data_IF_380084017704
#
_entry.id   IF_380084017704
#
_cell.length_a   1.000
_cell.length_b   1.000
_cell.length_c   1.000
_cell.angle_alpha   90.00
_cell.angle_beta   90.00
_cell.angle_gamma   90.00
#
_symmetry.space_group_name_H-M   'P 1'
#
loop_
_entity.id
_entity.type
_entity.pdbx_description
1 polymer ?
#
# COMPACT_ATOMS: atom_id res chain seq x y z
N UNK A 1 -30.26 7.98 12.57
CA UNK A 1 -28.75 8.16 12.18
C UNK A 1 -29.29 9.09 10.69
N UNK A 2 -28.88 9.86 10.79
CA UNK A 2 -28.43 10.82 9.63
C UNK A 2 -28.14 10.36 8.74
N UNK A 3 -27.90 10.32 7.68
CA UNK A 3 -27.18 9.40 6.05
C UNK A 3 -26.11 10.47 6.18
N UNK A 4 -24.94 9.51 6.23
CA UNK A 4 -23.76 10.18 5.62
C UNK A 4 -23.21 10.78 4.40
N UNK A 5 -22.29 11.77 4.24
CA UNK A 5 -22.13 12.28 2.40
C UNK A 5 -22.03 11.49 1.51
N UNK A 6 -20.84 10.45 2.30
CA UNK A 6 -20.16 9.63 1.47
C UNK A 6 -21.03 8.25 0.62
N UNK A 7 -22.07 8.13 1.73
CA UNK A 7 -23.62 6.93 1.25
C UNK A 7 -23.79 7.60 0.11
N UNK A 8 -24.03 8.90 -0.49
CA UNK A 8 -24.71 9.50 -1.30
C UNK A 8 -23.85 9.43 -2.55
N UNK A 9 -22.43 9.94 -2.00
CA UNK A 9 -21.77 10.88 -3.28
C UNK A 9 -20.73 9.51 -3.63
N UNK A 10 -20.29 8.31 -2.44
CA UNK A 10 -19.10 7.68 -3.14
C UNK A 10 -20.22 6.01 -2.77
N UNK A 11 -21.22 5.48 -3.41
CA UNK A 11 -22.06 4.36 -2.94
C UNK A 11 -21.26 2.90 -3.00
N UNK A 12 -20.64 3.07 -4.27
CA UNK A 12 -19.47 1.85 -4.15
C UNK A 12 -18.38 1.69 -3.21
N UNK A 13 -18.17 2.68 -2.25
CA UNK A 13 -17.35 2.23 -1.01
C UNK A 13 -18.04 1.78 -0.35
N UNK A 14 -18.42 0.42 -0.09
CA UNK A 14 -19.11 -0.26 0.82
C UNK A 14 -18.40 -1.47 1.17
N UNK A 15 -17.18 -2.10 1.76
CA UNK A 15 -16.37 -2.72 2.09
C UNK A 15 -17.00 -4.24 2.26
N UNK A 16 -17.88 -4.44 0.63
CA UNK A 16 -18.04 -6.15 0.74
C UNK A 16 -17.70 -6.56 -0.86
N UNK A 17 -17.32 -8.09 -0.80
CA UNK A 17 -16.56 -8.83 -1.89
C UNK A 17 -18.06 -9.79 -2.35
N UNK A 18 -18.58 -9.38 -3.25
CA UNK A 18 -19.37 -9.77 -4.33
C UNK A 18 -18.35 -10.45 -5.21
N UNK A 19 -18.56 -12.21 -5.02
CA UNK A 19 -17.41 -12.71 -5.84
C UNK A 19 -18.43 -13.59 -6.94
N UNK A 20 -20.48 -13.32 -7.03
CA UNK A 20 -20.92 -14.32 -7.57
C UNK A 20 -20.81 -14.12 -9.08
N UNK A 21 -20.56 -13.10 -9.48
CA UNK A 21 -20.37 -12.48 -10.64
C UNK A 21 -19.02 -12.48 -11.43
N UNK A 22 -17.80 -12.82 -10.38
CA UNK A 22 -16.54 -13.71 -10.61
C UNK A 22 -16.31 -14.43 -11.85
N UNK A 23 -15.80 -13.99 -12.82
CA UNK A 23 -15.50 -14.82 -14.40
C UNK A 23 -14.29 -15.74 -14.00
N UNK A 24 -14.61 -17.21 -14.87
CA UNK A 24 -13.59 -18.31 -14.82
C UNK A 24 -13.13 -17.95 -14.49
N UNK A 25 -12.18 -16.34 -15.17
CA UNK A 25 -10.52 -16.23 -15.86
C UNK A 25 -9.81 -15.91 -14.54
N UNK A 26 -10.86 -15.62 -13.62
CA UNK A 26 -10.47 -14.19 -12.30
C UNK A 26 -10.44 -15.63 -11.15
N UNK A 27 -11.29 -16.63 -11.45
CA UNK A 27 -10.27 -18.23 -10.81
C UNK A 27 -9.27 -18.50 -11.08
N UNK A 28 -9.17 -18.72 -12.44
CA UNK A 28 -7.66 -19.54 -13.17
C UNK A 28 -6.97 -18.96 -12.61
N UNK A 29 -6.58 -17.32 -12.88
CA UNK A 29 -5.64 -16.41 -12.68
C UNK A 29 -4.97 -16.26 -11.19
N UNK A 30 -5.77 -16.74 -10.00
CA UNK A 30 -5.69 -16.64 -8.56
C UNK A 30 -5.00 -17.51 -8.25
N UNK A 31 -5.63 -18.91 -9.09
CA UNK A 31 -5.17 -20.20 -8.89
C UNK A 31 -3.84 -20.50 -9.46
N UNK A 32 -3.18 -19.48 -10.62
CA UNK A 32 -2.36 -19.62 -11.54
C UNK A 32 -0.95 -19.52 -10.39
N UNK A 33 -1.39 -17.54 -9.56
CA UNK A 33 -0.76 -16.91 -9.09
C UNK A 33 -0.13 -17.66 -7.81
N UNK A 34 -1.32 -18.44 -6.93
CA UNK A 34 -0.76 -19.25 -5.45
C UNK A 34 0.08 -20.09 -5.80
N UNK A 35 -0.49 -21.20 -6.94
CA UNK A 35 0.55 -21.68 -7.58
C UNK A 35 1.95 -21.76 -7.54
N UNK A 36 2.19 -20.75 -8.66
CA UNK A 36 3.73 -19.91 -8.11
C UNK A 36 3.96 -19.60 -7.37
N UNK A 37 3.64 -18.35 -6.71
CA UNK A 37 3.62 -18.01 -5.21
C UNK A 37 4.50 -19.25 -4.19
N UNK A 38 3.60 -20.45 -4.08
CA UNK A 38 3.74 -21.26 -3.51
C UNK A 38 5.05 -22.19 -3.97
N UNK A 39 5.56 -22.68 -5.58
CA UNK A 39 6.51 -22.76 -5.78
C UNK A 39 7.66 -21.95 -5.67
N UNK A 40 7.33 -20.73 -5.73
CA UNK A 40 8.55 -19.85 -5.70
C UNK A 40 9.09 -19.95 -4.02
N UNK A 41 8.17 -19.87 -3.33
CA UNK A 41 8.39 -19.98 -1.53
C UNK A 41 9.58 -20.81 -1.54
N UNK A 42 9.02 -22.27 -1.87
CA UNK A 42 10.03 -23.45 -1.88
C UNK A 42 11.23 -23.78 -2.45
N UNK A 43 11.50 -22.89 -3.35
CA UNK A 43 13.14 -22.54 -3.67
C UNK A 43 14.18 -22.58 -2.85
N UNK A 44 15.09 -23.59 -2.85
CA UNK A 44 16.55 -23.33 -2.17
C UNK A 44 17.14 -22.29 -3.27
N UNK A 45 17.10 -21.09 -2.37
CA UNK A 45 18.70 -20.15 -2.49
C UNK A 45 19.49 -19.86 -1.75
N UNK A 46 20.67 -20.24 -2.39
CA UNK A 46 21.86 -19.70 -1.61
C UNK A 46 21.27 -18.15 -1.01
N UNK A 47 22.68 -18.08 0.38
CA UNK A 47 22.15 -16.60 0.63
C UNK A 47 22.45 -15.51 0.38
N UNK A 48 23.66 -15.29 -0.54
CA UNK A 48 24.29 -14.19 -1.24
C UNK A 48 22.81 -14.30 -2.56
N UNK A 49 22.50 -15.23 -3.20
CA UNK A 49 21.61 -14.83 -4.75
C UNK A 49 19.98 -14.28 -4.03
N UNK A 50 19.74 -14.99 -2.75
CA UNK A 50 18.41 -14.83 -2.15
C UNK A 50 18.64 -13.16 -1.71
N UNK A 51 19.66 -12.39 -0.93
CA UNK A 51 20.39 -11.18 -1.08
C UNK A 51 19.90 -10.34 -2.17
N UNK A 52 20.60 -10.69 -2.97
CA UNK A 52 20.33 -9.84 -4.24
C UNK A 52 19.68 -9.79 -5.25
N UNK A 53 18.43 -10.91 -4.92
CA UNK A 53 17.27 -10.91 -5.51
C UNK A 53 16.80 -10.05 -4.94
N UNK A 54 16.62 -9.75 -3.64
CA UNK A 54 15.78 -9.35 -2.43
C UNK A 54 15.96 -7.74 -3.01
N UNK A 55 17.43 -7.05 -2.99
CA UNK A 55 17.53 -5.74 -3.58
C UNK A 55 17.61 -5.41 -4.98
N UNK A 56 17.07 -6.62 -5.98
CA UNK A 56 16.62 -6.10 -7.08
C UNK A 56 15.35 -5.51 -7.03
N UNK A 57 14.63 -6.76 -6.38
CA UNK A 57 13.08 -6.73 -6.53
C UNK A 57 12.34 -5.42 -5.78
N UNK A 58 13.09 -5.06 -4.47
CA UNK A 58 13.10 -3.81 -3.53
C UNK A 58 13.52 -2.57 -4.46
N UNK A 59 14.93 -2.58 -5.37
CA UNK A 59 15.25 -1.40 -5.80
C UNK A 59 13.55 -1.18 -6.99
N UNK A 60 13.52 -2.40 -7.64
CA UNK A 60 12.27 -2.35 -8.86
C UNK A 60 11.02 -1.72 -8.01
N UNK A 61 10.74 -2.15 -7.34
CA UNK A 61 9.15 -1.63 -6.16
C UNK A 61 9.01 -0.46 -6.10
N UNK A 62 10.48 0.20 -5.38
CA UNK A 62 10.33 1.76 -4.78
C UNK A 62 10.95 2.79 -6.05
N UNK A 63 11.18 1.87 -7.08
CA UNK A 63 11.20 2.63 -8.33
C UNK A 63 10.03 2.84 -9.21
N UNK A 64 9.29 1.93 -9.23
CA UNK A 64 8.16 1.59 -9.99
C UNK A 64 7.12 3.13 -9.22
N UNK A 65 7.28 2.82 -7.58
CA UNK A 65 6.36 3.23 -6.84
C UNK A 65 6.29 5.02 -7.24
N UNK A 66 8.04 5.14 -6.52
CA UNK A 66 8.35 7.23 -7.08
C UNK A 66 7.75 7.13 -7.79
N UNK A 67 8.26 6.33 -9.16
CA UNK A 67 8.23 6.87 -10.87
C UNK A 67 6.92 6.93 -11.10
N UNK A 68 6.08 6.60 -10.39
CA UNK A 68 4.58 7.06 -10.91
C UNK A 68 4.01 8.44 -10.46
N UNK A 69 4.80 9.15 -9.34
CA UNK A 69 4.69 10.06 -8.71
C UNK A 69 5.57 11.39 -9.26
N UNK A 70 6.33 10.67 -9.92
CA UNK A 70 6.81 11.83 -11.08
C UNK A 70 8.51 11.70 -10.49
N UNK A 71 9.07 11.06 -9.80
CA UNK A 71 10.57 10.54 -9.35
C UNK A 71 11.33 10.41 -10.77
N UNK A 72 11.96 11.03 -11.08
CA UNK A 72 13.15 11.00 -11.95
C UNK A 72 14.16 9.67 -11.34
N UNK A 73 14.51 8.82 -10.70
CA UNK A 73 15.40 7.98 -10.59
C UNK A 73 15.56 6.71 -11.03
N UNK A 74 16.32 6.29 -11.72
CA UNK A 74 16.94 5.53 -12.86
C UNK A 74 16.50 3.87 -11.45
N UNK A 75 16.26 2.67 -12.14
CA UNK A 75 16.61 1.53 -11.16
C UNK A 75 18.15 1.48 -10.44
N UNK A 76 18.96 1.90 -11.35
CA UNK A 76 20.54 1.82 -11.13
C UNK A 76 20.81 2.87 -10.16
N UNK A 77 20.35 4.01 -10.09
CA UNK A 77 19.85 5.12 -8.65
C UNK A 77 19.32 4.68 -7.44
N UNK A 78 18.29 4.38 -7.53
CA UNK A 78 17.74 3.58 -6.37
C UNK A 78 18.59 2.12 -5.78
N UNK A 79 19.28 1.36 -6.95
CA UNK A 79 20.22 0.45 -6.18
C UNK A 79 21.43 0.91 -5.02
N UNK A 80 22.01 1.97 -6.03
CA UNK A 80 23.02 2.86 -5.27
C UNK A 80 22.33 3.53 -3.98
N UNK A 81 21.11 3.91 -4.18
CA UNK A 81 20.74 4.21 -2.62
C UNK A 81 20.45 3.25 -1.26
N UNK A 82 19.95 2.04 -1.84
CA UNK A 82 20.08 0.72 -1.20
C UNK A 82 21.06 0.77 -0.22
N UNK A 83 22.37 0.56 -1.28
CA UNK A 83 24.04 0.43 -0.98
C UNK A 83 24.75 1.81 0.09
N UNK A 84 23.93 2.70 0.16
CA UNK A 84 24.38 4.14 0.68
C UNK A 84 25.40 4.45 -0.27
N UNK A 85 25.24 4.70 -1.29
CA UNK A 85 26.25 4.70 -2.77
C UNK A 85 26.09 5.69 -3.37
N UNK A 86 24.62 6.63 -3.05
CA UNK A 86 24.55 7.51 -3.93
C UNK A 86 24.24 9.21 -3.40
N UNK A 87 25.05 9.98 -3.72
CA UNK A 87 24.81 11.45 -3.40
C UNK A 87 24.79 11.97 -4.34
N UNK A 88 23.74 12.63 -4.25
CA UNK A 88 22.99 13.66 -5.22
C UNK A 88 23.01 14.95 -4.79
N UNK A 89 23.08 16.34 -5.98
CA UNK A 89 23.58 17.40 -5.86
C UNK A 89 22.08 18.13 -4.60
N UNK A 90 22.03 18.98 -4.11
CA UNK A 90 21.23 19.87 -3.03
C UNK A 90 19.15 19.79 -3.82
N UNK A 91 19.51 20.15 -4.96
CA UNK A 91 18.86 20.57 -5.83
C UNK A 91 17.51 19.11 -6.49
N UNK A 92 18.11 18.27 -6.03
CA UNK A 92 17.70 16.79 -6.26
C UNK A 92 17.42 15.92 -5.12
N UNK A 93 17.68 16.67 -3.84
CA UNK A 93 17.92 15.51 -2.99
C UNK A 93 16.68 15.30 -2.07
N UNK A 94 15.38 16.02 -2.51
CA UNK A 94 14.26 15.01 -2.17
C UNK A 94 13.85 13.59 -2.88
N UNK A 95 14.70 13.71 -4.50
CA UNK A 95 14.12 12.41 -4.77
C UNK A 95 14.74 10.75 -4.27
N UNK A 96 16.06 11.52 -3.54
CA UNK A 96 16.60 10.70 -3.04
C UNK A 96 15.01 10.24 -1.21
N UNK A 97 15.65 11.58 -0.67
CA UNK A 97 14.77 11.25 0.51
C UNK A 97 13.36 10.28 0.14
N UNK A 98 12.53 10.98 -0.83
CA UNK A 98 11.23 10.22 -1.44
C UNK A 98 11.36 8.41 -1.37
N UNK A 99 12.55 7.72 -2.55
CA UNK A 99 12.90 6.35 -2.26
C UNK A 99 13.80 5.94 -0.86
N UNK A 100 14.14 6.70 -0.35
CA UNK A 100 14.46 6.27 0.89
C UNK A 100 13.56 6.59 2.43
N UNK A 101 12.39 7.19 2.11
CA UNK A 101 11.14 6.89 2.64
C UNK A 101 10.46 5.69 2.59
N UNK A 102 10.05 5.70 1.28
CA UNK A 102 9.12 4.24 1.12
C UNK A 102 10.45 3.35 1.37
N UNK A 103 11.48 2.92 1.02
CA UNK A 103 12.72 1.98 1.68
C UNK A 103 12.49 1.85 3.02
N UNK A 104 12.32 2.57 3.82
CA UNK A 104 12.59 2.76 5.30
C UNK A 104 11.31 2.30 5.66
N UNK A 105 10.03 2.39 4.98
CA UNK A 105 8.52 1.73 5.31
C UNK A 105 8.21 0.66 4.89
N UNK A 106 9.07 -0.50 3.47
CA UNK A 106 8.96 -1.64 3.29
C UNK A 106 9.54 -2.17 4.40
N UNK A 107 10.78 -1.88 4.63
CA UNK A 107 11.63 -2.39 6.23
C UNK A 107 10.45 -2.21 7.31
N UNK A 108 10.03 -1.77 7.57
CA UNK A 108 9.49 -1.59 8.97
C UNK A 108 8.18 -2.49 8.72
N UNK A 109 6.97 -2.24 7.73
CA UNK A 109 6.54 -3.67 7.36
C UNK A 109 6.59 -4.39 7.31
N UNK A 110 8.30 -4.88 6.64
CA UNK A 110 8.40 -6.47 6.69
C UNK A 110 8.73 -7.03 8.22
N UNK A 111 9.38 -6.08 8.84
CA UNK A 111 10.13 -6.11 10.63
C UNK A 111 8.21 -6.73 10.95
N UNK A 112 7.69 -5.77 11.02
CA UNK A 112 6.33 -5.98 12.02
C UNK A 112 5.58 -7.53 11.58
N UNK A 113 5.24 -8.03 10.02
CA UNK A 113 4.31 -9.00 9.82
C UNK A 113 5.88 -10.34 10.13
N UNK A 114 6.85 -10.17 10.23
CA UNK A 114 7.94 -10.85 10.24
C UNK A 114 8.11 -11.16 11.44
N UNK A 115 7.25 -10.59 12.57
CA UNK A 115 8.12 -10.77 13.82
C UNK A 115 7.25 -11.31 14.21
N UNK A 116 7.95 -12.58 15.59
CA UNK A 116 6.87 -13.32 16.07
C UNK A 116 6.25 -13.08 17.24
N UNK A 117 6.72 -11.52 17.82
CA UNK A 117 6.01 -11.05 19.17
C UNK A 117 4.86 -10.40 18.86
N UNK A 118 4.08 -10.22 17.02
CA UNK A 118 3.00 -9.56 16.37
C UNK A 118 2.52 -10.75 15.78
N UNK A 119 2.07 -11.80 15.91
CA UNK A 119 0.75 -13.27 15.55
C UNK A 119 -0.03 -12.61 15.34
N UNK A 120 -0.78 -11.65 13.86
CA UNK A 120 -1.96 -11.91 13.78
C UNK A 120 -1.98 -10.18 14.15
N UNK A 121 -1.65 -8.96 14.64
CA UNK A 121 -1.44 -7.91 14.74
C UNK A 121 -2.48 -7.36 13.66
N UNK A 122 -3.51 -6.82 13.94
CA UNK A 122 -4.76 -6.35 13.20
C UNK A 122 -4.08 -5.10 12.45
N UNK A 123 -4.36 -5.00 11.75
CA UNK A 123 -4.13 -3.14 10.87
C UNK A 123 -5.30 -2.15 11.47
N UNK A 124 -4.54 -1.24 11.99
CA UNK A 124 -4.99 -0.13 12.31
C UNK A 124 -5.44 1.17 11.69
N UNK A 125 -6.01 1.73 12.04
CA UNK A 125 -6.16 3.58 11.30
C UNK A 125 -4.49 4.13 11.54
N UNK A 126 -4.21 4.17 12.47
CA UNK A 126 -3.07 5.01 13.31
C UNK A 126 -1.50 4.13 12.55
N UNK A 127 -1.59 2.83 12.21
CA UNK A 127 -0.70 2.24 11.39
C UNK A 127 -0.66 3.07 9.76
N UNK A 128 -2.03 2.98 9.39
CA UNK A 128 -2.52 4.07 7.57
C UNK A 128 -1.80 5.22 7.96
N UNK A 129 -2.35 6.02 9.19
CA UNK A 129 -1.79 7.26 9.24
C UNK A 129 -0.06 7.29 9.72
N UNK A 130 0.76 6.73 10.60
CA UNK A 130 1.74 6.38 10.59
C UNK A 130 2.68 5.81 9.30
N UNK A 131 2.29 5.07 8.07
CA UNK A 131 2.89 5.08 6.90
C UNK A 131 2.71 6.09 6.41
N UNK A 132 2.07 7.20 6.19
CA UNK A 132 1.65 7.92 5.24
C UNK A 132 2.79 8.82 6.02
N UNK A 133 2.96 9.30 7.49
CA UNK A 133 4.36 10.19 7.81
C UNK A 133 5.33 10.00 7.28
N UNK A 134 5.81 8.29 7.07
CA UNK A 134 6.83 8.04 6.72
C UNK A 134 7.13 8.38 5.55
N UNK A 135 6.31 7.89 4.56
CA UNK A 135 6.12 8.30 3.36
C UNK A 135 6.37 10.14 2.92
N UNK A 136 6.03 10.68 3.80
CA UNK A 136 5.87 12.41 3.23
C UNK A 136 7.09 12.59 4.58
N UNK A 137 7.99 12.13 5.02
CA UNK A 137 8.92 12.92 5.99
C UNK A 137 9.92 13.46 5.62
N UNK A 138 10.36 14.40 5.56
CA UNK A 138 11.10 15.59 5.36
C UNK A 138 10.65 16.21 4.18
N UNK A 139 9.65 15.95 3.01
CA UNK A 139 9.57 16.47 1.93
C UNK A 139 8.82 17.67 2.11
N UNK A 140 9.52 18.29 1.41
CA UNK A 140 8.51 19.67 1.10
C UNK A 140 6.94 19.46 0.64
N UNK A 141 5.95 19.78 1.32
CA UNK A 141 4.65 19.71 0.98
C UNK A 141 3.88 21.49 0.83
N UNK A 142 3.10 20.89 0.35
CA UNK A 142 1.84 22.51 0.16
C UNK A 142 1.06 22.54 1.37
N UNK A 143 1.12 24.07 1.44
CA UNK A 143 0.39 24.26 2.44
C UNK A 143 -1.21 23.88 3.29
N UNK A 144 -1.12 23.45 3.94
CA UNK A 144 -2.61 22.58 4.82
C UNK A 144 -1.73 21.09 4.27
N UNK A 145 -0.74 20.67 3.84
CA UNK A 145 -0.57 19.07 3.72
C UNK A 145 0.49 19.01 4.98
N UNK A 146 -0.57 17.80 5.77
CA UNK A 146 0.73 17.40 7.28
C UNK A 146 0.52 15.84 7.19
N UNK A 147 2.00 15.50 7.23
CA UNK A 147 1.91 14.32 7.31
C UNK A 147 1.36 13.08 8.21
N UNK A 148 0.89 12.28 8.09
CA UNK A 148 -0.06 11.28 9.09
C UNK A 148 -1.54 12.41 9.17
N UNK A 149 -2.02 13.09 8.83
CA UNK A 149 -3.25 13.44 9.56
C UNK A 149 -3.94 13.17 8.11
N UNK A 150 -5.51 13.02 8.95
CA UNK A 150 -6.15 12.70 7.65
C UNK A 150 -6.68 14.40 7.23
N UNK A 151 -6.81 14.64 5.57
CA UNK A 151 -7.39 16.06 5.14
C UNK A 151 -8.45 16.33 5.61
N UNK A 152 -8.74 17.68 5.86
CA UNK A 152 -9.71 18.16 6.30
C UNK A 152 -10.12 19.03 4.88
N UNK A 153 -10.34 18.60 3.87
CA UNK A 153 -10.39 19.73 2.62
C UNK A 153 -11.01 18.35 1.41
N UNK A 154 -11.18 18.88 0.69
CA UNK A 154 -11.58 17.95 -0.75
C UNK A 154 -10.44 17.97 -1.54
N UNK A 155 -9.68 16.62 -2.22
CA UNK A 155 -9.16 16.39 -3.07
C UNK A 155 -9.83 15.57 -3.85
N UNK A 156 -8.61 15.77 -5.39
CA UNK A 156 -9.04 15.02 -6.53
C UNK A 156 -7.73 14.54 -7.12
N UNK A 157 -7.65 13.47 -7.54
CA UNK A 157 -6.71 12.63 -7.96
C UNK A 157 -6.96 12.34 -9.73
N UNK A 158 -6.81 12.97 -10.57
CA UNK A 158 -7.03 13.10 -12.25
C UNK A 158 -8.15 13.68 -12.14
N UNK A 159 -9.44 12.80 -12.66
CA UNK A 159 -10.60 13.15 -12.69
C UNK A 159 -11.72 12.53 -11.16
N UNK A 160 -10.91 11.94 -10.65
CA UNK A 160 -11.72 11.67 -9.33
C UNK A 160 -11.78 11.82 -8.18
N UNK A 161 -12.83 12.98 -7.52
CA UNK A 161 -12.87 13.26 -6.49
C UNK A 161 -12.92 12.23 -5.17
N UNK A 162 -11.72 12.17 -4.63
CA UNK A 162 -12.18 11.55 -3.05
C UNK A 162 -13.19 11.54 -1.86
N UNK A 163 -13.17 10.90 -1.13
CA UNK A 163 -14.56 10.70 -0.26
C UNK A 163 -14.27 12.27 0.51
N UNK A 164 -16.45 12.32 1.04
CA UNK A 164 -16.14 14.41 1.41
C UNK A 164 -15.26 13.99 3.17
N UNK A 165 -14.17 14.82 3.12
CA UNK A 165 -13.27 14.91 3.99
C UNK A 165 -13.71 14.53 5.81
N UNK A 166 -14.92 14.73 5.79
CA UNK A 166 -15.61 14.93 7.77
C UNK A 166 -15.81 13.02 7.39
N UNK A 167 -15.71 13.00 6.53
CA UNK A 167 -16.13 10.90 6.46
C UNK A 167 -14.83 9.89 6.70
N UNK A 168 -13.57 10.54 5.95
CA UNK A 168 -12.72 9.79 6.04
C UNK A 168 -12.26 9.15 7.06
N UNK A 169 -12.15 9.86 8.21
CA UNK A 169 -11.70 8.57 9.62
C UNK A 169 -12.46 7.26 9.77
N UNK A 170 -14.11 7.60 9.54
CA UNK A 170 -14.94 6.72 9.77
C UNK A 170 -14.79 5.62 8.79
N UNK A 171 -14.32 5.86 7.57
CA UNK A 171 -14.34 5.20 6.11
C UNK A 171 -12.80 4.01 6.83
N UNK A 172 -11.66 4.88 7.31
CA UNK A 172 -10.25 3.95 7.45
C UNK A 172 -10.73 2.95 8.65
N UNK A 173 -11.71 3.57 9.11
CA UNK A 173 -12.17 2.87 10.93
C UNK A 173 -12.44 1.47 10.05
N UNK A 174 -13.91 1.66 9.14
CA UNK A 174 -14.56 0.53 8.49
C UNK A 174 -13.28 -0.45 7.58
N UNK A 175 -12.87 0.39 6.80
CA UNK A 175 -11.72 -0.07 6.35
C UNK A 175 -10.38 -1.13 6.70
N UNK A 176 -10.26 -0.93 8.04
CA UNK A 176 -9.54 -1.85 8.97
C UNK A 176 -10.00 -2.81 9.61
N UNK A 177 -11.07 -2.63 10.18
CA UNK A 177 -12.52 -3.63 9.90
C UNK A 177 -12.67 -4.33 8.82
N UNK A 178 -13.19 -4.11 7.95
CA UNK A 178 -13.07 -5.28 7.31
C UNK A 178 -12.32 -5.90 6.57
N UNK A 179 -10.73 -5.57 6.40
CA UNK A 179 -9.76 -5.83 6.33
C UNK A 179 -9.62 -7.44 7.13
N UNK A 180 -9.30 -7.22 8.76
CA UNK A 180 -9.45 -7.15 10.10
C UNK A 180 -10.21 -8.84 9.81
N UNK A 181 -11.02 -8.94 9.43
CA UNK A 181 -12.45 -9.71 9.62
C UNK A 181 -11.95 -11.33 8.64
N UNK A 182 -12.14 -12.28 10.01
CA UNK A 182 -11.67 -13.61 9.11
C UNK A 182 -12.67 -13.81 7.69
N UNK A 183 -14.19 -13.64 8.02
CA UNK A 183 -15.02 -14.26 6.94
C UNK A 183 -14.98 -13.12 5.47
N UNK A 184 -14.50 -11.81 5.80
CA UNK A 184 -14.04 -11.20 4.69
C UNK A 184 -13.57 -11.69 3.15
N UNK A 185 -13.01 -12.16 3.51
CA UNK A 185 -11.94 -12.79 2.41
C UNK A 185 -11.51 -14.29 2.10
N UNK A 186 -12.29 -15.11 3.21
CA UNK A 186 -12.50 -16.25 2.75
C UNK A 186 -12.74 -17.25 1.87
N UNK A 187 -11.69 -18.05 1.16
CA UNK A 187 -11.68 -18.38 -0.07
C UNK A 187 -11.56 -20.32 -0.01
N UNK A 188 -11.84 -20.35 1.42
CA UNK A 188 -11.54 -21.86 1.66
C UNK A 188 -10.05 -22.40 2.68
N UNK A 189 -9.98 -23.16 3.02
CA UNK A 189 -8.20 -23.11 3.64
C UNK A 189 -7.04 -23.61 2.64
N UNK A 190 -7.09 -23.78 1.72
CA UNK A 190 -6.12 -23.98 0.54
C UNK A 190 -6.21 -22.62 -0.58
N UNK A 191 -6.68 -21.61 0.12
CA UNK A 191 -6.66 -20.47 -0.96
C UNK A 191 -5.95 -19.10 -0.05
N UNK A 192 -5.81 -19.53 0.82
CA UNK A 192 -5.15 -18.29 1.40
C UNK A 192 -4.49 -17.39 0.94
N UNK A 193 -3.71 -17.94 -0.10
CA UNK A 193 -2.75 -16.91 -1.04
C UNK A 193 -3.47 -16.01 -1.96
N UNK A 194 -4.15 -16.63 -2.51
CA UNK A 194 -5.64 -15.86 -3.53
C UNK A 194 -6.76 -15.28 -2.58
N UNK A 195 -6.49 -15.62 -1.63
CA UNK A 195 -7.54 -14.39 -0.67
C UNK A 195 -6.94 -13.45 -0.64
N UNK A 196 -5.27 -13.61 0.67
CA UNK A 196 -4.45 -12.53 0.32
C UNK A 196 -4.40 -11.56 -0.87
N UNK A 197 -4.17 -11.99 -1.90
CA UNK A 197 -4.19 -11.64 -3.24
C UNK A 197 -5.76 -10.50 -4.04
N UNK A 198 -6.92 -10.70 -3.09
CA UNK A 198 -7.97 -10.35 -3.25
C UNK A 198 -7.68 -9.30 -2.20
N UNK A 199 -7.72 -9.34 -1.02
CA UNK A 199 -7.81 -8.50 -0.26
C UNK A 199 -6.19 -7.29 -0.26
N UNK A 200 -5.42 -7.64 -0.75
CA UNK A 200 -4.39 -6.26 -0.78
C UNK A 200 -4.78 -5.71 -2.33
N UNK A 201 -5.63 -6.35 -3.11
CA UNK A 201 -6.11 -5.65 -4.63
C UNK A 201 -7.23 -4.73 -3.79
N UNK A 202 -8.22 -5.10 -2.97
CA UNK A 202 -9.13 -4.36 -2.82
C UNK A 202 -8.91 -3.22 -1.82
N UNK A 203 -7.98 -3.66 -0.56
CA UNK A 203 -7.44 -2.85 -0.02
C UNK A 203 -6.42 -1.49 -1.00
N UNK A 204 -6.09 -1.38 -1.56
CA UNK A 204 -5.39 -1.18 -2.40
C UNK A 204 -6.70 0.59 -2.85
N UNK A 205 -7.69 -0.38 -3.70
CA UNK A 205 -9.00 0.15 -4.23
C UNK A 205 -9.78 1.08 -3.37
N UNK A 206 -10.06 0.44 -1.93
CA UNK A 206 -10.75 1.34 -0.95
C UNK A 206 -10.06 2.36 -0.69
N UNK A 207 -8.60 2.44 -0.28
CA UNK A 207 -7.87 3.08 0.31
C UNK A 207 -7.49 4.69 -0.84
N UNK A 208 -7.54 4.16 -1.67
CA UNK A 208 -7.06 5.15 -3.22
C UNK A 208 -8.81 5.90 -3.15
N UNK A 209 -9.90 5.04 -3.28
CA UNK A 209 -11.20 5.44 -3.35
C UNK A 209 -11.22 6.64 -2.72
N UNK A 210 -10.64 6.26 -0.69
CA UNK A 210 -11.37 7.29 0.27
C UNK A 210 -10.41 8.33 0.42
N UNK A 211 -9.34 8.46 -0.45
CA UNK A 211 -8.63 8.99 -0.83
C UNK A 211 -7.86 10.03 0.21
N UNK A 212 -7.55 9.53 1.72
CA UNK A 212 -8.06 10.04 3.40
C UNK A 212 -6.69 11.39 3.37
N UNK A 213 -5.70 11.41 2.63
CA UNK A 213 -4.56 12.34 2.92
C UNK A 213 -4.73 13.57 1.81
N UNK A 214 -3.62 14.54 2.10
CA UNK A 214 -3.32 15.74 1.04
C UNK A 214 -2.53 15.38 0.49
N UNK A 215 -1.57 14.37 0.13
CA UNK A 215 -0.64 13.52 -0.37
C UNK A 215 -0.51 12.28 0.12
N UNK A 216 0.61 11.60 -0.81
CA UNK A 216 1.06 9.81 -0.58
C UNK A 216 -0.52 9.20 -0.17
N UNK A 217 -1.46 8.95 -0.93
CA UNK A 217 -2.05 8.31 -0.97
C UNK A 217 -1.98 6.65 -1.52
N UNK A 218 -1.32 6.72 -2.91
CA UNK A 218 -0.80 5.49 -3.90
C UNK A 218 0.22 5.34 -3.74
#
# INVERSE_FOLDING_TARGET
MDQREYEITHPWINFSLDLSKASYKIWMLLGEAQSKCRHISGVPLRPGDAEKLHKLYLARGVRATTAIEGNTLTEEDVRRIINDDLQLPPSRAYLKQEVENIISLCNVITHNVSSPKFPGAELTVEDILSYNSMVLDKLTLKEGINPGEIRTFSVVAGGYRGAPAQDCRYLLEKLCSWLNDPDSFHLGERNEIAAGLLKAVLAHLYLVWIHPFGDGNG
#
